data_IF_451033461145
#
_entry.id   IF_451033461145
#
_cell.length_a   1.000
_cell.length_b   1.000
_cell.length_c   1.000
_cell.angle_alpha   90.00
_cell.angle_beta   90.00
_cell.angle_gamma   90.00
#
_symmetry.space_group_name_H-M   'P 1'
#
loop_
_entity.id
_entity.type
_entity.pdbx_description
1 polymer ?
#
# COMPACT_ATOMS: atom_id res chain seq x y z
N UNK A 1 50.24 -67.42 31.93
CA UNK A 1 51.28 -66.44 31.11
C UNK A 1 49.97 -65.72 30.37
N UNK A 2 49.12 -64.81 30.45
CA UNK A 2 48.71 -63.34 31.35
C UNK A 2 49.83 -62.47 30.61
N UNK A 3 49.18 -61.38 29.79
CA UNK A 3 49.75 -59.98 29.90
C UNK A 3 50.58 -59.56 28.73
N UNK A 4 50.00 -59.92 27.26
CA UNK A 4 50.58 -58.26 26.49
C UNK A 4 50.71 -57.78 24.94
N UNK A 5 49.18 -57.88 25.10
CA UNK A 5 48.57 -57.53 23.70
C UNK A 5 47.07 -56.49 24.33
N UNK A 6 47.21 -56.08 25.12
CA UNK A 6 46.19 -54.52 25.74
C UNK A 6 46.69 -53.38 26.53
N UNK A 7 48.05 -53.31 25.95
CA UNK A 7 49.00 -51.81 26.17
C UNK A 7 49.14 -51.39 24.67
N UNK A 8 48.41 -51.21 23.81
CA UNK A 8 48.63 -50.16 22.57
C UNK A 8 47.68 -49.67 22.19
N UNK A 9 46.61 -49.91 23.08
CA UNK A 9 45.21 -49.45 22.95
C UNK A 9 44.72 -47.90 23.61
N UNK A 10 45.86 -47.85 24.87
CA UNK A 10 45.67 -46.74 25.96
C UNK A 10 46.69 -45.47 25.42
N UNK A 11 47.00 -45.06 24.42
CA UNK A 11 48.27 -44.20 24.49
C UNK A 11 47.62 -43.14 23.09
N UNK A 12 46.79 -42.84 22.57
CA UNK A 12 46.11 -42.04 21.91
C UNK A 12 44.86 -41.13 22.52
N UNK A 13 44.79 -40.90 23.40
CA UNK A 13 43.40 -40.12 24.05
C UNK A 13 44.16 -39.32 25.01
N UNK A 14 44.77 -38.64 25.11
CA UNK A 14 45.43 -37.35 25.63
C UNK A 14 45.98 -36.17 25.17
N UNK A 15 45.29 -35.37 24.21
CA UNK A 15 46.70 -34.05 23.94
C UNK A 15 45.32 -33.35 23.51
N UNK A 16 44.70 -32.46 24.59
CA UNK A 16 43.43 -31.28 24.60
C UNK A 16 43.66 -30.27 25.39
N UNK A 17 45.00 -29.41 25.81
CA UNK A 17 44.88 -28.14 26.65
C UNK A 17 45.64 -27.49 25.64
N UNK A 18 45.86 -26.10 25.95
CA UNK A 18 46.43 -24.89 25.34
C UNK A 18 46.34 -24.26 24.30
N UNK A 19 45.67 -23.52 23.72
CA UNK A 19 46.15 -21.76 23.81
C UNK A 19 44.83 -21.10 23.78
N UNK A 20 44.72 -19.91 24.58
CA UNK A 20 44.03 -18.60 24.88
C UNK A 20 44.71 -18.03 24.04
N UNK A 21 44.42 -16.82 23.81
CA UNK A 21 44.04 -15.42 23.34
C UNK A 21 43.45 -14.81 22.92
N UNK A 22 42.85 -13.91 24.41
CA UNK A 22 43.64 -12.78 23.90
C UNK A 22 42.30 -11.90 24.10
N UNK A 23 41.85 -10.88 24.67
CA UNK A 23 41.05 -10.31 24.67
C UNK A 23 41.64 -8.81 24.23
N UNK A 24 41.19 -8.62 23.16
CA UNK A 24 40.93 -7.05 22.20
C UNK A 24 39.66 -6.88 21.67
N UNK A 25 39.63 -5.26 22.38
CA UNK A 25 38.15 -5.19 22.33
C UNK A 25 38.48 -3.68 20.93
N UNK A 26 37.55 -3.96 20.27
CA UNK A 26 37.20 -2.60 18.76
C UNK A 26 35.78 -3.13 19.25
N UNK A 27 35.10 -2.20 19.59
CA UNK A 27 34.10 -0.86 19.48
C UNK A 27 33.98 -0.75 17.90
N UNK A 28 32.72 -1.69 17.28
CA UNK A 28 32.10 -1.11 16.70
C UNK A 28 30.27 -0.81 16.83
N UNK A 29 29.73 0.00 17.22
CA UNK A 29 28.68 -0.05 17.42
C UNK A 29 27.43 -0.26 16.92
N UNK A 30 26.57 -1.23 17.77
CA UNK A 30 25.11 -1.95 17.44
C UNK A 30 24.49 -1.04 17.31
N UNK A 31 24.02 -0.39 15.97
CA UNK A 31 22.96 0.79 15.75
C UNK A 31 22.09 -0.44 15.75
N UNK A 32 20.62 -0.23 16.53
CA UNK A 32 19.64 -0.77 17.11
C UNK A 32 18.55 0.03 15.77
N UNK A 33 18.11 -0.80 14.96
CA UNK A 33 17.18 -0.60 14.14
C UNK A 33 16.01 -0.88 14.31
N UNK A 34 15.81 -0.79 15.81
CA UNK A 34 13.87 -0.67 16.03
C UNK A 34 14.00 0.59 16.50
N UNK A 35 14.57 1.18 17.30
CA UNK A 35 13.93 2.71 17.87
C UNK A 35 13.82 3.81 16.60
N UNK A 36 13.89 3.58 15.37
CA UNK A 36 13.82 5.01 13.81
C UNK A 36 12.17 4.99 13.78
N UNK A 37 11.27 4.26 14.64
CA UNK A 37 10.01 4.86 13.92
C UNK A 37 8.84 4.93 14.79
N UNK A 38 9.51 5.62 16.34
CA UNK A 38 8.51 6.10 17.18
C UNK A 38 9.18 7.81 17.37
N UNK A 39 9.70 8.46 16.38
CA UNK A 39 10.46 9.58 17.15
C UNK A 39 10.09 10.93 15.78
N UNK A 40 8.54 10.84 15.46
CA UNK A 40 8.24 11.49 14.51
C UNK A 40 6.66 11.91 15.02
N UNK A 41 6.18 12.12 16.34
CA UNK A 41 4.72 12.29 16.85
C UNK A 41 4.89 13.20 17.78
N UNK A 42 6.08 13.65 18.28
CA UNK A 42 5.99 14.30 19.44
C UNK A 42 7.04 15.79 19.66
N UNK A 43 7.15 16.35 18.22
CA UNK A 43 7.76 17.74 18.30
C UNK A 43 6.96 18.65 17.95
N UNK A 44 5.20 18.64 17.99
CA UNK A 44 4.53 19.31 18.15
C UNK A 44 3.31 20.14 18.95
N UNK A 45 3.98 19.38 20.07
CA UNK A 45 3.22 20.36 21.77
C UNK A 45 4.62 20.79 22.59
N UNK A 46 5.59 21.23 22.47
CA UNK A 46 6.34 21.64 23.64
C UNK A 46 7.09 23.48 22.98
N UNK A 47 5.85 23.80 22.11
CA UNK A 47 6.63 25.44 21.82
C UNK A 47 5.38 26.45 22.42
N UNK A 48 4.08 26.26 23.46
CA UNK A 48 3.50 27.16 24.07
C UNK A 48 3.82 27.05 25.67
N UNK A 49 5.10 26.54 25.95
CA UNK A 49 5.28 26.73 27.61
C UNK A 49 6.65 26.92 27.86
N UNK A 50 7.22 28.29 27.65
CA UNK A 50 8.44 28.76 27.98
C UNK A 50 8.29 29.47 27.67
N UNK A 51 7.53 31.29 28.03
CA UNK A 51 8.56 32.28 28.47
C UNK A 51 7.92 33.59 28.93
N UNK A 52 7.66 33.63 30.00
CA UNK A 52 7.14 34.08 31.21
C UNK A 52 8.25 34.28 32.21
N UNK A 53 9.01 35.13 32.82
CA UNK A 53 9.35 35.41 33.77
C UNK A 53 9.81 37.17 33.82
N UNK A 54 8.75 37.73 34.63
CA UNK A 54 9.15 39.05 34.53
C UNK A 54 10.24 39.55 35.56
N UNK A 55 10.57 41.27 35.15
CA UNK A 55 10.85 41.92 36.28
C UNK A 55 10.57 43.44 35.65
N UNK A 56 9.69 44.04 36.98
CA UNK A 56 9.40 45.62 36.92
C UNK A 56 9.97 46.50 36.63
N UNK A 57 9.49 47.75 36.09
CA UNK A 57 9.64 49.10 36.77
C UNK A 57 8.47 49.78 36.35
N UNK A 58 8.55 50.61 37.67
CA UNK A 58 7.36 51.68 38.30
C UNK A 58 7.84 52.99 37.37
N UNK A 59 6.52 53.51 36.88
CA UNK A 59 6.61 55.22 36.76
C UNK A 59 4.95 55.36 36.67
N UNK A 60 4.45 55.96 37.81
CA UNK A 60 2.55 56.74 37.89
C UNK A 60 3.59 58.32 37.13
N UNK A 61 2.39 58.69 36.05
CA UNK A 61 1.70 59.90 36.82
C UNK A 61 0.28 59.92 36.22
N UNK A 62 -0.10 60.49 37.13
CA UNK A 62 -1.06 61.98 37.30
C UNK A 62 -2.23 62.09 36.61
N UNK A 63 -3.20 61.97 36.64
CA UNK A 63 -4.77 62.69 35.78
C UNK A 63 -5.02 64.17 35.93
N UNK A 64 -4.97 64.95 35.10
CA UNK A 64 -5.44 66.10 35.93
C UNK A 64 -5.93 66.71 33.95
N UNK A 65 -7.31 67.45 33.95
CA UNK A 65 -7.89 67.18 32.75
C UNK A 65 -7.49 68.63 32.12
N UNK A 66 -8.08 69.27 30.47
CA UNK A 66 -9.04 70.32 30.11
C UNK A 66 -8.89 70.21 28.72
N UNK A 67 -10.08 70.90 27.80
CA UNK A 67 -10.90 70.19 26.58
C UNK A 67 -10.70 71.13 25.75
N UNK A 68 -11.09 70.68 24.37
CA UNK A 68 -12.06 71.72 23.82
C UNK A 68 -11.39 70.94 22.00
N UNK A 69 -12.20 70.45 21.63
CA UNK A 69 -13.20 70.67 20.03
C UNK A 69 -12.16 71.42 19.12
N UNK A 70 -11.57 70.12 17.86
CA UNK A 70 -11.88 70.78 16.23
C UNK A 70 -12.57 69.95 15.75
N UNK A 71 -13.86 70.37 15.13
CA UNK A 71 -14.43 69.44 14.38
C UNK A 71 -13.86 69.37 12.87
N UNK A 72 -13.12 68.24 12.90
CA UNK A 72 -13.16 68.19 10.88
C UNK A 72 -14.66 67.25 10.33
N UNK A 73 -14.41 68.71 9.37
CA UNK A 73 -15.50 68.28 8.53
C UNK A 73 -15.64 67.39 7.43
N UNK A 74 -17.13 66.58 7.98
CA UNK A 74 -17.09 65.31 7.11
C UNK A 74 -17.11 65.56 5.38
N UNK A 75 -16.23 65.14 4.87
CA UNK A 75 -16.00 64.54 3.55
C UNK A 75 -17.45 64.06 2.96
N UNK A 76 -17.85 64.55 1.98
CA UNK A 76 -18.50 63.75 1.77
C UNK A 76 -18.59 62.59 0.67
N UNK A 77 -19.12 61.51 1.31
CA UNK A 77 -18.66 60.43 0.25
C UNK A 77 -19.64 60.34 -0.88
N UNK A 78 -19.01 60.69 -2.26
CA UNK A 78 -19.80 60.32 -3.20
C UNK A 78 -19.42 58.99 -3.55
N UNK A 79 -20.99 58.41 -3.47
CA UNK A 79 -21.20 57.14 -3.68
C UNK A 79 -21.41 56.63 -5.32
N UNK A 80 -19.79 55.84 -5.14
CA UNK A 80 -19.58 55.63 -6.55
C UNK A 80 -20.69 54.40 -7.01
N UNK A 81 -21.80 54.89 -8.20
CA UNK A 81 -22.64 54.11 -8.61
C UNK A 81 -22.11 53.21 -8.50
N UNK A 82 -23.26 52.06 -8.96
CA UNK A 82 -22.07 50.20 -8.91
C UNK A 82 -22.11 50.34 -10.48
N UNK A 83 -21.02 50.02 -10.37
CA UNK A 83 -20.65 49.73 -12.14
C UNK A 83 -21.11 47.97 -12.44
N UNK A 84 -22.09 48.11 -13.83
CA UNK A 84 -22.62 47.04 -14.13
C UNK A 84 -21.20 45.89 -14.61
N UNK A 85 -20.71 45.40 -13.76
CA UNK A 85 -19.66 44.41 -14.97
C UNK A 85 -20.31 43.32 -15.77
N UNK A 86 -20.27 43.53 -17.10
CA UNK A 86 -20.83 42.80 -18.19
C UNK A 86 -20.74 41.02 -17.33
N UNK A 87 -21.72 40.48 -18.05
CA UNK A 87 -21.91 39.35 -17.99
C UNK A 87 -20.78 38.43 -18.51
N UNK A 88 -19.75 37.45 -18.11
CA UNK A 88 -18.69 36.34 -18.52
C UNK A 88 -19.08 36.14 -19.85
N UNK A 89 -18.30 36.43 -21.14
CA UNK A 89 -18.68 35.73 -22.57
C UNK A 89 -17.99 34.42 -23.13
N UNK A 90 -17.85 33.60 -23.92
CA UNK A 90 -17.18 32.37 -24.36
C UNK A 90 -17.29 33.02 -26.05
N UNK A 91 -16.16 33.19 -26.54
CA UNK A 91 -15.86 33.12 -28.10
C UNK A 91 -15.34 31.92 -28.54
N UNK A 92 -16.10 31.02 -29.27
CA UNK A 92 -15.41 30.11 -30.19
C UNK A 92 -14.54 30.65 -31.49
N UNK A 93 -13.12 30.18 -31.16
CA UNK A 93 -12.09 31.02 -32.60
C UNK A 93 -11.67 29.24 -33.60
N UNK A 94 -11.93 28.24 -32.79
CA UNK A 94 -12.13 27.05 -33.57
C UNK A 94 -13.47 26.20 -33.24
N UNK A 95 -13.64 25.44 -34.64
CA UNK A 95 -14.65 24.43 -34.26
C UNK A 95 -14.53 23.27 -32.98
N UNK A 96 -15.42 23.68 -32.25
CA UNK A 96 -15.49 23.05 -30.59
C UNK A 96 -16.53 22.25 -30.44
N UNK A 97 -17.20 21.36 -29.69
CA UNK A 97 -18.11 20.78 -29.47
C UNK A 97 -18.72 21.17 -27.82
N UNK A 98 -19.90 21.63 -27.64
CA UNK A 98 -20.69 21.22 -26.53
C UNK A 98 -21.16 19.92 -26.22
N UNK A 99 -21.12 19.83 -24.92
CA UNK A 99 -21.46 18.42 -24.43
C UNK A 99 -22.46 18.37 -22.87
N UNK A 100 -23.24 17.67 -22.62
CA UNK A 100 -24.42 17.46 -21.69
C UNK A 100 -23.59 17.46 -20.64
N UNK A 101 -22.23 17.76 -20.56
CA UNK A 101 -21.52 17.42 -18.99
C UNK A 101 -19.86 17.89 -18.84
N UNK A 102 -19.42 18.10 -17.95
CA UNK A 102 -17.95 18.81 -17.84
C UNK A 102 -17.18 17.45 -17.74
N UNK A 103 -17.48 16.53 -19.12
CA UNK A 103 -16.26 15.42 -18.82
C UNK A 103 -16.33 15.12 -20.73
N UNK A 104 -15.04 14.64 -21.20
CA UNK A 104 -14.84 14.10 -22.67
C UNK A 104 -15.30 12.98 -22.86
N UNK A 105 -15.77 12.10 -21.67
CA UNK A 105 -16.18 11.01 -21.87
C UNK A 105 -18.07 10.88 -22.14
N UNK A 106 -18.80 12.02 -21.73
CA UNK A 106 -20.03 12.63 -22.20
C UNK A 106 -20.26 12.51 -23.43
N UNK A 107 -21.26 12.54 -24.28
CA UNK A 107 -22.02 12.52 -25.11
C UNK A 107 -22.38 14.41 -25.49
N UNK A 108 -21.81 14.78 -26.48
CA UNK A 108 -21.65 15.68 -27.58
C UNK A 108 -23.31 16.28 -27.89
N UNK A 109 -23.76 17.12 -27.71
CA UNK A 109 -24.82 17.60 -27.77
C UNK A 109 -25.16 18.54 -28.84
N UNK A 110 -24.01 19.36 -29.00
CA UNK A 110 -24.09 20.40 -30.02
C UNK A 110 -22.30 20.63 -30.60
N UNK A 111 -22.22 20.87 -32.26
CA UNK A 111 -21.24 21.33 -32.54
C UNK A 111 -21.51 23.26 -31.95
N UNK A 112 -20.25 24.05 -32.10
CA UNK A 112 -20.00 25.24 -31.66
C UNK A 112 -19.10 25.69 -32.88
N UNK A 113 -19.54 26.20 -34.03
CA UNK A 113 -18.98 27.05 -34.85
C UNK A 113 -18.19 27.91 -34.70
N UNK A 114 -16.90 28.82 -35.70
CA UNK A 114 -15.96 29.45 -35.67
C UNK A 114 -16.76 31.16 -35.33
N UNK A 115 -16.89 32.34 -34.52
CA UNK A 115 -17.25 33.13 -34.19
C UNK A 115 -18.85 32.98 -33.29
N UNK A 116 -19.23 32.06 -33.09
CA UNK A 116 -20.01 32.17 -32.06
C UNK A 116 -19.59 32.43 -30.55
N UNK A 117 -20.73 33.41 -30.42
CA UNK A 117 -20.37 33.78 -29.06
C UNK A 117 -21.63 33.58 -28.17
N UNK A 118 -21.20 32.94 -26.87
CA UNK A 118 -22.35 32.30 -26.15
C UNK A 118 -22.07 32.79 -24.42
N UNK A 119 -23.14 33.03 -23.91
CA UNK A 119 -23.34 33.81 -22.68
C UNK A 119 -22.63 32.37 -21.46
N UNK A 120 -21.64 32.53 -20.88
CA UNK A 120 -20.88 31.38 -19.57
C UNK A 120 -21.91 31.95 -18.25
N UNK A 121 -22.61 30.60 -18.09
CA UNK A 121 -23.46 30.55 -16.65
C UNK A 121 -22.41 29.72 -15.42
N UNK A 122 -21.30 29.11 -15.93
CA UNK A 122 -20.68 28.37 -14.57
C UNK A 122 -19.75 27.93 -15.01
N UNK A 123 -19.32 27.23 -14.15
CA UNK A 123 -17.94 26.77 -13.95
C UNK A 123 -17.53 25.44 -13.32
N UNK A 124 -16.65 24.34 -13.72
CA UNK A 124 -16.34 23.29 -13.40
C UNK A 124 -15.25 23.79 -11.51
N UNK A 125 -15.33 22.78 -10.97
CA UNK A 125 -14.37 23.02 -9.68
C UNK A 125 -13.17 22.84 -10.20
N UNK A 126 -12.88 22.15 -11.26
CA UNK A 126 -11.74 21.82 -11.01
C UNK A 126 -10.87 22.96 -12.49
N UNK A 127 -12.03 24.06 -12.81
CA UNK A 127 -11.90 25.08 -13.72
C UNK A 127 -11.46 25.04 -15.16
N UNK A 128 -11.88 23.30 -15.69
CA UNK A 128 -11.03 23.18 -16.69
C UNK A 128 -12.89 23.40 -17.42
N UNK A 129 -14.10 23.27 -17.15
CA UNK A 129 -15.05 23.22 -18.00
C UNK A 129 -16.12 24.50 -18.27
N UNK A 130 -16.51 25.29 -18.84
CA UNK A 130 -17.38 26.41 -19.03
C UNK A 130 -18.54 25.74 -19.03
N UNK A 131 -19.73 25.77 -18.45
CA UNK A 131 -21.28 26.02 -18.33
C UNK A 131 -21.51 27.06 -19.58
N UNK A 132 -22.25 27.09 -20.69
CA UNK A 132 -22.99 28.12 -21.88
C UNK A 132 -24.17 27.32 -22.24
N UNK A 133 -24.69 28.40 -22.07
CA UNK A 133 -26.01 28.59 -22.51
C UNK A 133 -26.22 28.84 -24.38
N UNK A 134 -26.82 28.08 -24.71
CA UNK A 134 -26.89 27.85 -26.39
C UNK A 134 -28.61 27.41 -27.02
N UNK A 135 -28.84 28.17 -27.72
CA UNK A 135 -30.72 28.02 -27.67
C UNK A 135 -31.50 27.89 -26.81
N UNK A 136 -31.06 28.77 -25.48
CA UNK A 136 -31.75 28.32 -24.44
C UNK A 136 -31.83 27.08 -22.94
N UNK A 137 -30.73 26.14 -23.54
CA UNK A 137 -30.07 25.02 -23.56
C UNK A 137 -28.64 25.07 -22.86
N UNK A 138 -28.63 24.72 -21.56
CA UNK A 138 -27.07 24.59 -21.05
C UNK A 138 -26.29 23.77 -21.75
N UNK A 139 -25.21 23.86 -21.49
CA UNK A 139 -24.11 22.63 -22.31
C UNK A 139 -22.81 22.68 -21.75
N UNK A 140 -22.12 21.50 -21.75
CA UNK A 140 -20.40 22.55 -21.17
C UNK A 140 -19.80 22.30 -22.21
N UNK A 141 -18.77 23.39 -22.37
CA UNK A 141 -17.35 23.44 -23.45
C UNK A 141 -16.30 23.45 -22.66
N UNK A 142 -15.38 22.38 -22.99
CA UNK A 142 -13.60 22.51 -22.60
C UNK A 142 -13.03 23.42 -22.67
N UNK A 143 -12.56 23.63 -21.54
CA UNK A 143 -11.18 25.14 -21.86
C UNK A 143 -10.11 24.11 -22.59
N UNK A 144 -10.07 25.13 -24.05
CA UNK A 144 -8.76 25.23 -24.94
C UNK A 144 -8.18 26.21 -25.51
N UNK A 145 -7.40 26.93 -24.96
CA UNK A 145 -6.76 28.54 -25.23
C UNK A 145 -7.10 28.50 -27.05
N UNK A 146 -6.67 27.29 -27.43
CA UNK A 146 -6.98 27.41 -29.30
C UNK A 146 -8.00 27.50 -30.09
N UNK A 147 -9.01 27.38 -29.31
CA UNK A 147 -10.38 26.96 -29.45
C UNK A 147 -11.31 27.73 -29.00
N UNK A 148 -11.38 28.14 -27.53
CA UNK A 148 -11.82 29.30 -27.22
C UNK A 148 -11.71 30.63 -26.88
N UNK A 149 -12.08 31.58 -26.56
CA UNK A 149 -11.80 32.69 -25.41
C UNK A 149 -12.56 33.55 -24.78
N UNK A 150 -12.01 33.67 -23.59
CA UNK A 150 -13.09 33.58 -22.40
C UNK A 150 -13.31 35.47 -22.29
N UNK A 151 -14.13 36.27 -22.12
CA UNK A 151 -13.92 37.86 -21.62
C UNK A 151 -15.13 37.98 -20.81
N UNK A 152 -14.86 39.00 -19.70
CA UNK A 152 -15.02 39.13 -18.42
C UNK A 152 -14.91 38.78 -17.40
N UNK A 153 -15.35 38.71 -16.20
CA UNK A 153 -15.34 38.53 -14.84
C UNK A 153 -15.19 36.86 -14.70
N UNK A 154 -14.64 35.67 -15.46
CA UNK A 154 -15.26 34.71 -14.77
C UNK A 154 -14.92 34.03 -13.74
N UNK A 155 -13.95 34.60 -12.93
CA UNK A 155 -13.83 34.63 -11.09
C UNK A 155 -15.30 34.46 -10.22
N UNK A 156 -16.30 35.62 -10.74
CA UNK A 156 -17.80 35.73 -9.98
C UNK A 156 -18.42 34.38 -10.24
N UNK A 157 -18.62 33.49 -11.58
CA UNK A 157 -19.30 32.28 -11.80
C UNK A 157 -19.40 31.35 -10.55
N UNK A 158 -20.75 31.02 -10.85
CA UNK A 158 -20.82 30.03 -9.84
C UNK A 158 -20.37 28.32 -10.00
N UNK A 159 -19.74 27.91 -9.12
CA UNK A 159 -19.36 26.49 -9.33
C UNK A 159 -20.08 25.80 -9.65
N UNK A 160 -20.48 24.99 -10.72
CA UNK A 160 -21.87 24.21 -11.18
C UNK A 160 -21.05 22.80 -11.04
N UNK A 161 -22.04 21.79 -10.42
CA UNK A 161 -21.45 20.43 -10.46
C UNK A 161 -22.47 19.79 -12.00
N UNK A 162 -21.45 19.65 -12.19
CA UNK A 162 -21.53 18.76 -13.87
C UNK A 162 -21.99 17.33 -13.84
N UNK A 163 -23.04 16.87 -14.51
CA UNK A 163 -22.99 15.42 -14.18
C UNK A 163 -21.90 14.38 -14.30
N UNK A 164 -21.78 14.12 -13.17
CA UNK A 164 -20.99 12.57 -13.44
C UNK A 164 -20.71 11.59 -14.39
N UNK A 165 -19.54 11.21 -14.93
CA UNK A 165 -19.95 10.35 -15.84
C UNK A 165 -19.55 8.75 -14.87
N UNK A 166 -20.26 8.01 -15.05
CA UNK A 166 -20.01 6.57 -14.43
C UNK A 166 -18.36 6.30 -14.39
N UNK A 167 -18.14 6.81 -13.65
CA UNK A 167 -16.30 6.45 -12.84
C UNK A 167 -16.71 4.43 -12.95
N UNK A 168 -15.64 3.71 -14.26
CA UNK A 168 -15.31 2.29 -14.18
C UNK A 168 -14.90 2.01 -13.08
N UNK A 169 -15.85 1.42 -12.56
CA UNK A 169 -15.70 0.58 -10.83
C UNK A 169 -14.35 -0.36 -11.28
N UNK A 170 -13.23 0.15 -10.55
CA UNK A 170 -12.29 -1.26 -10.75
C UNK A 170 -12.93 -2.53 -10.46
N UNK A 171 -12.74 -3.81 -11.21
CA UNK A 171 -13.18 -4.80 -11.11
C UNK A 171 -12.98 -5.66 -9.76
N UNK A 172 -13.39 -6.37 -8.85
CA UNK A 172 -12.32 -7.03 -8.15
C UNK A 172 -11.33 -7.40 -8.38
N UNK A 173 -10.12 -7.10 -7.26
CA UNK A 173 -8.46 -7.72 -7.80
C UNK A 173 -8.88 -9.28 -7.56
N UNK A 174 -8.27 -9.95 -8.49
CA UNK A 174 -8.16 -11.38 -8.24
C UNK A 174 -7.85 -11.69 -6.79
N UNK A 175 -8.64 -12.48 -6.02
CA UNK A 175 -8.20 -12.86 -5.00
C UNK A 175 -7.39 -13.72 -4.66
N UNK A 176 -6.16 -13.69 -3.69
CA UNK A 176 -5.15 -14.92 -4.39
C UNK A 176 -5.66 -16.31 -4.03
N UNK A 177 -5.99 -17.15 -4.93
CA UNK A 177 -6.61 -18.55 -4.45
C UNK A 177 -5.41 -19.71 -5.54
N UNK A 178 -5.64 -21.02 -4.39
CA UNK A 178 -5.11 -21.88 -4.94
C UNK A 178 -5.59 -22.98 -4.86
N UNK A 179 -5.29 -23.78 -5.59
CA UNK A 179 -6.17 -25.61 -5.44
C UNK A 179 -4.80 -26.91 -4.68
N UNK A 180 -5.01 -27.18 -4.10
CA UNK A 180 -4.26 -28.30 -3.15
C UNK A 180 -4.70 -29.71 -3.21
N UNK A 181 -3.55 -30.65 -3.74
CA UNK A 181 -3.75 -31.99 -3.73
C UNK A 181 -2.66 -32.72 -3.45
N UNK A 182 -2.97 -34.25 -2.49
CA UNK A 182 -1.69 -34.92 -2.61
C UNK A 182 -1.54 -35.20 -3.71
N UNK A 183 -0.01 -35.87 -3.78
CA UNK A 183 0.19 -36.28 -5.31
C UNK A 183 1.12 -37.92 -4.70
N UNK A 184 1.69 -37.69 -4.08
CA UNK A 184 3.12 -38.74 -3.20
C UNK A 184 3.53 -38.56 -2.22
N UNK A 185 4.58 -39.97 -1.76
CA UNK A 185 5.40 -39.67 -0.95
C UNK A 185 6.71 -40.02 -1.56
N UNK A 186 7.80 -38.88 -1.76
CA UNK A 186 9.19 -39.31 -1.70
C UNK A 186 10.26 -39.52 -0.68
N UNK A 187 11.00 -40.34 -0.73
CA UNK A 187 12.17 -40.29 -0.26
C UNK A 187 13.15 -39.86 -0.16
N UNK A 188 14.04 -38.86 0.37
CA UNK A 188 14.80 -38.20 0.04
C UNK A 188 16.17 -37.92 1.11
N UNK A 189 17.23 -39.49 0.85
CA UNK A 189 17.67 -39.52 1.81
C UNK A 189 17.31 -40.60 2.68
N UNK A 190 17.42 -40.30 4.15
CA UNK A 190 17.09 -40.96 5.41
C UNK A 190 15.48 -40.15 5.77
N UNK A 191 15.35 -38.54 5.02
CA UNK A 191 13.81 -38.07 5.35
C UNK A 191 12.93 -38.82 4.09
N UNK A 192 11.63 -38.51 4.63
CA UNK A 192 10.51 -38.93 4.07
C UNK A 192 9.38 -37.77 3.84
N UNK A 193 9.00 -37.44 2.53
CA UNK A 193 8.67 -35.92 2.09
C UNK A 193 6.91 -36.67 1.64
N UNK A 194 5.82 -35.81 2.40
CA UNK A 194 4.90 -35.77 1.77
C UNK A 194 4.58 -34.59 0.19
N UNK A 195 4.63 -34.72 -0.47
CA UNK A 195 4.24 -33.87 -1.40
C UNK A 195 3.08 -33.79 -2.37
N UNK A 196 2.42 -32.45 -2.57
CA UNK A 196 1.71 -31.71 -2.80
C UNK A 196 1.67 -30.91 -3.38
N UNK A 197 0.75 -31.01 -4.96
CA UNK A 197 0.32 -30.29 -6.11
C UNK A 197 -0.40 -28.86 -6.05
N UNK A 198 0.00 -27.99 -5.96
CA UNK A 198 -0.46 -26.56 -5.38
C UNK A 198 -0.59 -25.78 -7.55
N UNK A 199 -1.67 -25.61 -7.91
CA UNK A 199 -1.88 -24.92 -8.35
C UNK A 199 -2.21 -23.17 -7.96
N UNK A 200 -1.66 -22.48 -8.07
CA UNK A 200 -2.07 -21.07 -8.10
C UNK A 200 -3.54 -20.36 -9.13
N UNK A 201 -4.47 -20.15 -8.36
CA UNK A 201 -5.72 -19.33 -8.93
C UNK A 201 -5.46 -17.94 -9.20
N UNK A 202 -4.91 -17.44 -8.34
CA UNK A 202 -5.04 -15.99 -8.43
C UNK A 202 -3.94 -15.32 -9.54
N UNK A 203 -3.68 -13.93 -9.27
CA UNK A 203 -2.70 -13.23 -10.69
C UNK A 203 -1.55 -12.79 -9.78
N UNK A 204 -0.97 -13.28 -8.86
CA UNK A 204 -0.11 -12.82 -7.43
C UNK A 204 0.62 -13.79 -7.93
N UNK A 205 2.03 -13.77 -7.63
CA UNK A 205 3.23 -14.65 -7.05
C UNK A 205 3.10 -14.98 -6.31
N UNK A 206 3.07 -16.14 -5.66
CA UNK A 206 3.83 -17.21 -3.71
C UNK A 206 5.21 -17.27 -3.92
N UNK A 207 5.88 -16.38 -2.83
CA UNK A 207 6.72 -16.50 -1.97
C UNK A 207 7.99 -17.14 -1.37
N UNK A 208 6.97 -17.66 -0.48
CA UNK A 208 7.23 -18.11 0.23
C UNK A 208 5.44 -19.12 1.00
N UNK A 209 6.17 -21.01 1.75
CA UNK A 209 4.91 -21.68 2.25
C UNK A 209 5.19 -21.88 3.65
N UNK A 210 4.35 -22.76 3.97
CA UNK A 210 4.36 -23.51 4.98
C UNK A 210 3.60 -24.60 4.84
N UNK A 211 4.49 -25.75 5.01
CA UNK A 211 3.31 -27.03 5.40
C UNK A 211 3.77 -27.47 6.50
N UNK A 212 2.40 -27.74 7.76
CA UNK A 212 1.94 -28.00 8.89
C UNK A 212 1.65 -29.11 8.18
N UNK A 213 2.14 -30.74 9.42
CA UNK A 213 1.27 -32.08 9.23
C UNK A 213 1.25 -32.36 10.63
N UNK A 214 0.30 -32.46 11.12
CA UNK A 214 -0.63 -33.74 11.86
C UNK A 214 -1.32 -35.25 11.52
N UNK A 215 -0.85 -35.96 12.20
CA UNK A 215 -1.15 -37.73 12.98
C UNK A 215 -2.45 -37.23 13.99
N UNK A 216 -3.47 -37.72 12.61
CA UNK A 216 -4.69 -37.45 13.63
C UNK A 216 -5.20 -38.81 14.15
N UNK A 217 -4.51 -39.85 13.81
CA UNK A 217 -5.03 -40.73 14.33
C UNK A 217 -4.26 -41.27 15.45
N UNK A 218 -2.50 -41.28 15.14
CA UNK A 218 -2.23 -41.30 16.62
C UNK A 218 -2.22 -40.06 17.72
N UNK A 219 -2.96 -38.93 17.33
CA UNK A 219 -3.33 -37.89 18.10
C UNK A 219 -1.74 -36.90 17.97
N UNK A 220 -0.95 -36.98 17.45
CA UNK A 220 0.03 -36.23 17.01
C UNK A 220 -0.29 -34.94 16.58
N UNK A 221 -0.31 -33.80 17.30
CA UNK A 221 -0.59 -32.52 16.83
C UNK A 221 0.54 -31.46 15.84
N UNK A 222 1.65 -32.03 16.37
CA UNK A 222 2.30 -31.43 14.86
C UNK A 222 3.66 -32.85 14.84
N UNK A 223 3.40 -33.46 14.31
CA UNK A 223 4.07 -34.46 13.02
C UNK A 223 5.17 -33.87 12.53
N UNK A 224 4.65 -32.45 11.68
CA UNK A 224 6.04 -31.35 11.17
C UNK A 224 5.19 -30.32 10.76
N UNK A 225 6.40 -29.29 10.64
CA UNK A 225 6.16 -27.77 10.65
C UNK A 225 7.18 -27.92 9.66
N UNK A 226 7.19 -27.36 8.24
CA UNK A 226 8.13 -27.22 7.10
C UNK A 226 7.60 -25.55 6.50
N UNK A 227 8.76 -24.98 6.89
CA UNK A 227 8.54 -23.69 5.86
C UNK A 227 9.96 -22.98 5.35
N UNK A 228 9.59 -22.10 5.06
CA UNK A 228 10.44 -21.13 3.91
C UNK A 228 10.33 -20.75 2.87
N UNK A 229 11.36 -20.39 1.96
CA UNK A 229 11.16 -19.43 0.67
C UNK A 229 11.58 -20.20 -0.45
N UNK A 230 12.44 -20.94 -0.06
CA UNK A 230 12.55 -22.57 -1.40
C UNK A 230 11.59 -23.31 -1.42
N UNK A 231 10.04 -23.39 -1.20
CA UNK A 231 9.60 -24.35 -0.79
C UNK A 231 8.55 -24.97 -2.04
N UNK A 232 8.60 -24.60 -3.33
CA UNK A 232 8.83 -24.78 -4.82
C UNK A 232 9.25 -25.82 -5.47
N UNK A 233 9.05 -26.94 -5.24
CA UNK A 233 9.23 -27.87 -6.16
C UNK A 233 9.39 -28.01 -7.38
N UNK A 234 10.29 -28.39 -8.42
CA UNK A 234 9.86 -28.14 -9.96
C UNK A 234 9.62 -29.66 -10.14
N UNK A 235 9.13 -30.46 -9.37
CA UNK A 235 8.87 -31.82 -10.12
C UNK A 235 7.65 -32.37 -9.03
N UNK A 236 7.41 -33.01 -8.76
CA UNK A 236 6.49 -34.74 -7.80
C UNK A 236 7.52 -35.03 -7.50
N UNK A 237 8.65 -35.58 -7.90
CA UNK A 237 10.00 -36.25 -7.40
C UNK A 237 11.01 -35.45 -7.11
N UNK A 238 11.00 -34.64 -7.24
CA UNK A 238 12.29 -33.74 -6.12
C UNK A 238 12.17 -33.80 -4.89
N UNK A 239 13.60 -33.41 -4.42
CA UNK A 239 14.03 -33.41 -3.14
C UNK A 239 13.97 -31.79 -2.67
N UNK A 240 13.95 -31.08 -1.43
CA UNK A 240 13.86 -29.80 -0.76
C UNK A 240 15.71 -29.84 -0.97
N UNK A 241 16.09 -28.45 -1.42
CA UNK A 241 15.23 -27.47 -1.71
C UNK A 241 14.46 -27.01 -3.02
N UNK A 242 13.32 -26.71 -3.07
CA UNK A 242 12.73 -26.17 -4.18
C UNK A 242 12.88 -24.60 -5.14
N UNK A 243 11.98 -24.47 -5.67
CA UNK A 243 11.84 -23.05 -6.13
C UNK A 243 11.68 -22.32 -5.17
N UNK A 244 12.15 -20.66 -5.46
CA UNK A 244 11.63 -19.33 -4.30
C UNK A 244 10.60 -19.21 -4.24
N UNK A 245 9.60 -19.33 -6.10
CA UNK A 245 8.10 -18.32 -6.24
C UNK A 245 7.51 -20.18 -7.06
N UNK A 246 6.25 -19.43 -6.81
CA UNK A 246 5.06 -19.74 -8.07
C UNK A 246 4.42 -19.08 -8.13
N UNK A 247 4.50 -18.67 -9.75
CA UNK A 247 4.28 -17.94 -10.68
C UNK A 247 2.73 -17.86 -10.83
N UNK A 248 1.95 -16.68 -11.21
CA UNK A 248 0.74 -16.48 -11.45
C UNK A 248 0.33 -17.64 -12.20
N UNK A 249 -0.87 -18.40 -12.05
CA UNK A 249 -1.39 -19.53 -12.94
C UNK A 249 -1.10 -20.72 -13.39
N UNK A 250 -0.06 -20.73 -12.47
CA UNK A 250 1.01 -21.54 -12.73
C UNK A 250 0.69 -23.34 -11.60
N UNK A 251 1.51 -24.30 -12.07
CA UNK A 251 1.36 -25.83 -10.94
C UNK A 251 2.34 -25.45 -10.61
N UNK A 252 2.92 -26.01 -9.17
CA UNK A 252 4.39 -26.64 -8.70
C UNK A 252 4.06 -27.60 -7.53
N UNK A 253 4.55 -27.41 -6.33
CA UNK A 253 4.84 -28.97 -6.13
C UNK A 253 5.15 -28.34 -4.69
N UNK A 254 4.65 -28.23 -3.02
CA UNK A 254 5.30 -28.07 -2.35
C UNK A 254 5.18 -29.69 -1.29
N UNK A 255 6.52 -29.01 -0.11
CA UNK A 255 6.33 -30.71 0.37
C UNK A 255 6.27 -30.31 1.84
N UNK A 256 6.10 -31.28 2.86
CA UNK A 256 6.22 -31.79 4.48
C UNK A 256 6.90 -33.09 4.95
N UNK A 257 7.57 -32.66 5.82
CA UNK A 257 8.37 -33.86 6.16
C UNK A 257 7.36 -34.72 7.00
N UNK A 258 7.45 -35.86 6.66
CA UNK A 258 6.57 -37.11 7.39
C UNK A 258 7.20 -38.06 8.17
N UNK A 259 8.94 -38.45 8.33
CA UNK A 259 9.42 -39.55 8.73
C UNK A 259 9.10 -39.66 10.20
N UNK A 260 8.27 -40.77 10.53
CA UNK A 260 8.18 -41.51 11.99
C UNK A 260 6.60 -41.27 11.82
N UNK A 261 5.53 -40.65 10.70
CA UNK A 261 4.81 -41.28 10.55
C UNK A 261 4.38 -42.86 10.83
N UNK A 262 3.30 -43.14 11.15
CA UNK A 262 2.99 -44.91 11.40
C UNK A 262 1.76 -44.81 9.72
N UNK A 263 2.90 -45.81 9.17
CA UNK A 263 2.32 -46.16 7.75
C UNK A 263 0.46 -46.87 8.12
N UNK A 264 -0.44 -46.53 7.55
CA UNK A 264 -1.75 -46.62 7.54
C UNK A 264 -2.72 -45.49 8.32
N UNK A 265 -1.91 -44.42 8.98
CA UNK A 265 -2.32 -43.52 9.41
C UNK A 265 -2.86 -42.15 9.03
N UNK A 266 -3.93 -41.89 9.34
CA UNK A 266 -4.88 -40.28 8.80
C UNK A 266 -3.67 -39.27 8.80
N UNK A 267 -3.10 -38.54 8.11
CA UNK A 267 -2.35 -37.43 8.53
C UNK A 267 -3.18 -36.35 7.40
N UNK A 268 -2.85 -34.79 8.25
CA UNK A 268 -3.98 -33.66 7.68
C UNK A 268 -2.88 -32.63 7.99
N UNK A 269 -2.63 -32.48 6.89
CA UNK A 269 -1.75 -31.29 6.04
C UNK A 269 -2.32 -29.72 6.09
N UNK A 270 -1.55 -28.96 6.48
CA UNK A 270 -1.89 -27.53 5.93
C UNK A 270 -1.01 -26.93 5.29
N UNK A 271 -1.52 -26.64 4.13
CA UNK A 271 -0.85 -25.81 3.15
C UNK A 271 -0.75 -24.36 2.90
N UNK A 272 0.21 -23.13 3.72
CA UNK A 272 -0.31 -21.92 3.81
C UNK A 272 0.92 -21.34 2.69
N UNK A 273 0.11 -20.71 1.87
CA UNK A 273 1.06 -19.82 1.00
C UNK A 273 1.02 -18.38 0.99
N UNK A 274 2.12 -17.82 0.59
CA UNK A 274 1.89 -16.35 0.73
C UNK A 274 2.71 -15.62 -0.52
N UNK A 275 2.90 -13.95 -0.48
CA UNK A 275 2.83 -13.26 -1.79
C UNK A 275 4.28 -12.68 -1.49
N UNK A 276 4.52 -12.33 -0.36
CA UNK A 276 6.08 -12.01 0.37
C UNK A 276 6.83 -13.31 0.95
N UNK A 277 8.14 -13.27 0.46
CA UNK A 277 9.42 -13.89 1.79
C UNK A 277 8.96 -14.41 3.14
N UNK A 278 9.52 -14.98 3.72
CA UNK A 278 9.14 -15.10 4.58
C UNK A 278 7.87 -15.60 5.95
N UNK A 279 7.11 -15.32 4.80
CA UNK A 279 5.53 -15.99 4.99
C UNK A 279 4.72 -14.64 5.80
N UNK A 280 5.12 -13.79 5.32
CA UNK A 280 4.59 -12.10 4.88
C UNK A 280 3.77 -11.53 3.90
N UNK A 281 3.38 -10.91 3.80
CA UNK A 281 2.75 -10.40 2.84
C UNK A 281 1.19 -11.16 3.18
N UNK A 282 0.25 -11.02 1.74
CA UNK A 282 -1.39 -11.73 1.35
C UNK A 282 -0.95 -13.43 1.86
N UNK A 283 -1.57 -14.34 2.79
CA UNK A 283 -1.69 -15.35 2.74
C UNK A 283 -2.51 -16.31 2.95
N UNK A 284 -2.67 -17.32 2.32
CA UNK A 284 -3.91 -18.19 2.07
C UNK A 284 -3.60 -19.36 2.51
N UNK A 285 -4.54 -20.35 3.33
CA UNK A 285 -4.25 -21.75 3.65
C UNK A 285 -5.09 -22.59 3.33
N UNK A 286 -4.94 -23.77 2.54
CA UNK A 286 -5.76 -24.56 2.47
C UNK A 286 -5.30 -26.50 3.05
N UNK A 287 -6.13 -27.13 3.46
CA UNK A 287 -6.17 -28.07 3.89
C UNK A 287 -6.52 -29.41 3.21
N UNK A 288 -5.89 -30.61 3.57
CA UNK A 288 -6.45 -31.68 3.08
C UNK A 288 -5.64 -32.99 3.69
N UNK A 289 -6.61 -33.81 3.93
CA UNK A 289 -6.27 -35.37 4.86
C UNK A 289 -5.51 -36.26 3.22
N UNK A 290 -4.94 -37.32 4.00
CA UNK A 290 -4.01 -38.00 2.81
C UNK A 290 -3.25 -38.99 4.14
N UNK A 291 -3.55 -40.35 3.49
CA UNK A 291 -3.35 -41.58 4.13
C UNK A 291 -1.34 -41.59 4.19
N UNK A 292 -0.76 -42.03 5.47
CA UNK A 292 1.04 -42.63 5.28
C UNK A 292 0.84 -43.47 5.11
N UNK A 293 1.94 -43.61 3.58
CA UNK A 293 2.11 -45.09 2.33
C UNK A 293 2.54 -45.97 3.37
#
# INVERSE_FOLDING_TARGET
>A
MKAQHVLICFAFVLILSACSPGTSQEDQGEVDADAVFTAAAETLSAQLAGTQTAQAAEASPTLSPVPATETPVPATATEALPTIEPDPELTVIEETVCRNGASTAIAIVATLEVGEILSVTGRSQDGKWWQVVKDGEECWVFWNEDAITLEGNVFSLAFVNAPTVPTKTAGPTPEPNFWLSFVNVNKCGNAVYAVFAVQNKGNETYESARVNIHDQTAGIDNLSSTDGNLMFLPSQGACPKGNESLGPLSTGYVYGKITGATSGNTLFATVRLCTENGLAGFCLKRNITFTAP
#
